data_IF_392717599945
#
_entry.id   IF_392717599945
#
_cell.length_a   1.000
_cell.length_b   1.000
_cell.length_c   1.000
_cell.angle_alpha   90.00
_cell.angle_beta   90.00
_cell.angle_gamma   90.00
#
_symmetry.space_group_name_H-M   'P 1'
#
loop_
_entity.id
_entity.type
_entity.pdbx_description
1 polymer ?
#
# COMPACT_ATOMS: atom_id res chain seq x y z
N UNK A 1 -12.39 -6.32 25.00
CA UNK A 1 -12.56 -7.16 23.72
C UNK A 1 -12.82 -6.07 22.43
N UNK A 2 -13.47 -5.19 22.52
CA UNK A 2 -13.90 -4.24 21.46
C UNK A 2 -12.61 -3.80 20.73
N UNK A 3 -11.35 -3.69 21.47
CA UNK A 3 -10.44 -3.22 20.33
C UNK A 3 -9.72 -3.91 19.77
N UNK A 4 -9.56 -5.33 19.89
CA UNK A 4 -9.11 -6.55 19.13
C UNK A 4 -9.95 -7.07 18.20
N UNK A 5 -11.26 -6.85 17.97
CA UNK A 5 -12.30 -7.08 16.92
C UNK A 5 -12.03 -6.25 16.08
N UNK A 6 -11.67 -4.46 16.08
CA UNK A 6 -11.67 -3.70 15.29
C UNK A 6 -10.45 -3.77 14.73
N UNK A 7 -9.66 -4.28 15.13
CA UNK A 7 -8.37 -4.05 15.31
C UNK A 7 -8.11 -5.51 13.84
N UNK A 8 -8.85 -6.70 14.37
CA UNK A 8 -8.89 -7.92 13.41
C UNK A 8 -10.10 -7.41 12.06
N UNK A 9 -10.88 -6.74 12.20
CA UNK A 9 -11.62 -6.20 11.09
C UNK A 9 -11.00 -5.13 10.34
N UNK A 10 -10.55 -4.58 10.35
CA UNK A 10 -9.72 -3.59 9.82
C UNK A 10 -8.38 -4.13 8.97
N UNK A 11 -7.81 -4.98 9.43
CA UNK A 11 -6.94 -5.89 9.12
C UNK A 11 -7.18 -6.94 8.05
N UNK A 12 -8.33 -7.58 8.16
CA UNK A 12 -9.04 -8.32 7.26
C UNK A 12 -9.63 -7.33 5.93
N UNK A 13 -10.22 -6.31 6.38
CA UNK A 13 -10.93 -5.54 5.34
C UNK A 13 -9.62 -4.78 4.33
N UNK A 14 -8.21 -4.66 4.96
CA UNK A 14 -7.29 -4.19 4.14
C UNK A 14 -7.07 -5.49 3.28
N UNK A 15 -6.76 -6.65 3.69
CA UNK A 15 -6.24 -7.64 2.65
C UNK A 15 -7.33 -7.80 2.08
N UNK A 16 -8.71 -7.94 2.28
CA UNK A 16 -9.81 -8.19 1.20
C UNK A 16 -9.96 -7.11 0.35
N UNK A 17 -9.49 -5.99 0.75
CA UNK A 17 -9.12 -4.56 -0.75
C UNK A 17 -7.96 -5.27 -1.33
N UNK A 18 -7.20 -5.40 -1.07
CA UNK A 18 -5.86 -6.07 -1.76
C UNK A 18 -6.33 -7.09 -2.89
N UNK A 19 -6.71 -8.22 -1.91
CA UNK A 19 -7.17 -9.08 -2.86
C UNK A 19 -8.35 -9.08 -4.01
N UNK A 20 -9.19 -8.05 -3.87
CA UNK A 20 -9.97 -7.70 -4.71
C UNK A 20 -9.61 -6.73 -6.13
N UNK A 21 -8.65 -6.02 -5.41
CA UNK A 21 -7.21 -5.34 -6.37
C UNK A 21 -7.05 -6.48 -7.41
N UNK A 22 -6.25 -7.66 -6.60
CA UNK A 22 -5.23 -8.99 -7.58
C UNK A 22 -6.40 -9.61 -8.17
N UNK A 23 -7.71 -9.83 -7.65
CA UNK A 23 -8.60 -10.39 -8.55
C UNK A 23 -9.57 -10.05 -9.24
N UNK A 24 -9.78 -8.34 -9.60
CA UNK A 24 -9.81 -7.39 -10.25
C UNK A 24 -8.94 -7.28 -11.70
N UNK A 25 -8.00 -7.66 -11.00
CA UNK A 25 -6.90 -6.93 -12.36
C UNK A 25 -6.76 -8.72 -12.90
N UNK A 26 -7.04 -9.65 -12.57
CA UNK A 26 -7.09 -11.05 -13.24
C UNK A 26 -8.29 -11.07 -14.34
N UNK A 27 -8.95 -10.07 -14.12
CA UNK A 27 -10.07 -10.25 -15.52
C UNK A 27 -9.84 -9.27 -16.47
N UNK A 28 -8.36 -9.16 -16.70
CA UNK A 28 -8.05 -8.24 -17.65
C UNK A 28 -6.92 -9.35 -18.42
N UNK A 29 -7.51 -9.56 -19.76
CA UNK A 29 -6.87 -11.03 -20.14
C UNK A 29 -5.15 -10.48 -21.02
N UNK A 30 -4.58 -9.52 -21.21
CA UNK A 30 -3.67 -8.40 -21.13
C UNK A 30 -2.28 -8.84 -20.03
N UNK A 31 -2.79 -8.88 -19.11
CA UNK A 31 -2.11 -9.24 -17.56
C UNK A 31 -1.38 -10.63 -17.57
N UNK A 32 -2.54 -11.83 -18.24
CA UNK A 32 -1.99 -12.59 -17.82
C UNK A 32 -2.22 -13.04 -15.91
N UNK A 33 -2.39 -12.55 -15.49
CA UNK A 33 -2.35 -12.52 -14.17
C UNK A 33 -3.65 -14.13 -13.65
N UNK A 34 -2.83 -15.30 -13.41
CA UNK A 34 -3.41 -16.57 -13.12
C UNK A 34 -3.39 -17.18 -11.45
N UNK A 35 -4.91 -16.76 -11.17
CA UNK A 35 -5.16 -17.41 -9.86
C UNK A 35 -5.63 -18.60 -9.47
N UNK A 36 -4.97 -19.34 -9.28
CA UNK A 36 -4.54 -20.89 -8.92
C UNK A 36 -5.42 -21.32 -7.52
N UNK A 37 -5.45 -21.06 -6.45
CA UNK A 37 -6.57 -20.81 -5.62
C UNK A 37 -6.44 -19.66 -4.63
N UNK A 38 -8.04 -19.77 -4.14
CA UNK A 38 -8.25 -18.61 -2.86
C UNK A 38 -7.73 -18.34 -1.65
N UNK A 39 -7.27 -19.55 -1.80
CA UNK A 39 -5.66 -19.43 -0.06
C UNK A 39 -4.76 -18.65 -0.79
N UNK A 40 -3.84 -18.86 -1.81
CA UNK A 40 -3.08 -18.45 -2.32
C UNK A 40 -3.27 -17.02 -2.56
N UNK A 41 -4.45 -16.84 -3.01
CA UNK A 41 -5.02 -15.10 -3.08
C UNK A 41 -4.76 -14.34 -1.64
N UNK A 42 -5.18 -15.17 -0.62
CA UNK A 42 -5.40 -14.41 0.58
C UNK A 42 -4.09 -14.37 1.47
N UNK A 43 -2.99 -15.46 1.17
CA UNK A 43 -1.93 -15.22 1.63
C UNK A 43 -0.97 -14.36 0.86
N UNK A 44 -0.85 -14.22 -0.50
CA UNK A 44 -0.48 -13.15 -0.95
C UNK A 44 -0.93 -11.82 -0.82
N UNK A 45 -2.41 -11.29 -0.44
CA UNK A 45 -2.51 -10.36 0.10
C UNK A 45 -2.30 -10.09 1.53
N UNK A 46 -2.33 -10.72 2.11
CA UNK A 46 -1.23 -11.00 3.65
C UNK A 46 -0.33 -10.26 3.66
N UNK A 47 0.70 -10.96 3.04
CA UNK A 47 2.13 -10.37 2.66
C UNK A 47 2.45 -9.50 2.29
N UNK A 48 1.51 -8.75 1.40
CA UNK A 48 1.43 -7.02 0.80
C UNK A 48 0.86 -6.27 1.63
N UNK A 49 0.08 -6.72 2.79
CA UNK A 49 -0.59 -6.17 3.79
C UNK A 49 0.53 -5.90 4.79
N UNK A 50 1.57 -6.51 4.97
CA UNK A 50 2.55 -6.78 5.84
C UNK A 50 3.86 -5.88 5.38
N UNK A 51 3.50 -6.18 3.99
CA UNK A 51 4.67 -4.62 3.75
C UNK A 51 4.13 -3.15 3.54
N UNK A 52 2.81 -2.93 3.74
CA UNK A 52 2.37 -1.66 3.94
C UNK A 52 3.01 -1.03 4.98
N UNK A 53 2.98 -1.73 6.12
CA UNK A 53 3.77 -1.33 7.42
C UNK A 53 5.16 -0.88 7.35
N UNK A 54 6.17 -1.44 6.57
CA UNK A 54 7.60 -0.55 6.62
C UNK A 54 6.69 0.87 5.53
N UNK A 55 6.28 0.47 4.41
CA UNK A 55 5.75 1.97 3.55
C UNK A 55 5.56 2.54 4.14
N UNK A 56 4.84 2.86 5.53
CA UNK A 56 4.30 4.00 6.64
C UNK A 56 5.75 4.57 6.93
N UNK A 57 6.26 3.76 7.96
CA UNK A 57 7.60 3.97 8.41
C UNK A 57 8.32 4.86 7.38
N UNK A 58 8.62 4.66 6.60
CA UNK A 58 9.23 5.34 5.22
C UNK A 58 8.91 6.56 5.31
N UNK A 59 7.23 6.75 4.55
CA UNK A 59 6.72 7.86 4.22
C UNK A 59 6.55 8.85 5.91
N UNK A 60 6.51 8.18 7.18
CA UNK A 60 6.65 9.17 8.64
C UNK A 60 8.02 9.64 8.38
N UNK A 61 8.99 9.25 7.77
CA UNK A 61 10.35 9.54 8.00
C UNK A 61 10.84 10.85 6.83
N UNK A 62 9.71 10.79 6.08
CA UNK A 62 9.49 12.24 5.40
C UNK A 62 9.15 13.28 5.81
N UNK A 63 8.45 13.34 7.20
CA UNK A 63 7.94 13.87 7.94
C UNK A 63 9.34 14.99 9.05
N UNK A 64 10.57 14.29 9.04
CA UNK A 64 11.89 14.93 9.31
C UNK A 64 12.18 16.21 8.39
N UNK A 65 12.08 17.29 9.89
CA UNK A 65 12.26 18.78 8.78
C UNK A 65 13.73 18.75 7.91
N UNK A 66 13.71 18.43 7.13
CA UNK A 66 15.05 18.73 6.04
C UNK A 66 15.16 20.42 6.12
N UNK A 67 16.53 21.04 6.65
CA UNK A 67 16.68 22.56 6.44
C UNK A 67 17.16 23.13 5.36
N UNK A 68 17.60 22.16 4.14
CA UNK A 68 18.26 22.84 2.87
C UNK A 68 17.32 22.87 1.97
N UNK A 69 17.02 24.78 0.76
CA UNK A 69 15.84 24.12 0.29
C UNK A 69 16.27 23.24 -1.02
N UNK A 70 16.90 22.99 -1.62
CA UNK A 70 17.28 21.87 -3.04
C UNK A 70 16.49 20.54 -2.23
N UNK A 71 17.39 20.21 -0.85
CA UNK A 71 17.21 18.80 -0.52
C UNK A 71 15.79 18.74 -0.33
N UNK A 72 14.99 19.45 0.23
CA UNK A 72 13.78 19.52 0.22
C UNK A 72 13.22 19.42 -0.82
N UNK A 73 13.06 19.37 -2.04
CA UNK A 73 12.62 19.19 -3.64
C UNK A 73 12.92 17.69 -3.52
N UNK A 74 14.20 17.45 -3.89
CA UNK A 74 14.23 16.50 -4.50
C UNK A 74 14.43 14.84 -3.37
N UNK A 75 14.24 14.93 -2.06
CA UNK A 75 14.49 14.06 -1.28
C UNK A 75 13.09 13.41 -1.30
N UNK A 76 11.56 13.68 -1.54
CA UNK A 76 10.81 13.03 -1.38
C UNK A 76 10.61 12.54 -2.42
N UNK A 77 10.87 12.60 -4.03
CA UNK A 77 11.15 11.93 -4.99
C UNK A 77 11.91 10.94 -5.31
N UNK A 78 13.00 11.26 -4.56
CA UNK A 78 14.18 9.76 -4.24
C UNK A 78 13.29 8.30 -3.70
N UNK A 79 12.47 9.19 -2.17
CA UNK A 79 12.41 8.45 -1.27
C UNK A 79 11.03 7.24 -1.79
N UNK A 80 10.35 7.95 -2.81
CA UNK A 80 9.00 7.91 -3.14
C UNK A 80 9.80 6.39 -3.94
N UNK A 81 10.79 6.91 -4.69
CA UNK A 81 11.42 6.34 -6.41
C UNK A 81 11.97 4.79 -5.49
N UNK A 82 12.85 4.81 -4.53
CA UNK A 82 13.27 3.55 -3.32
C UNK A 82 12.09 2.57 -2.98
N UNK A 83 10.89 3.50 -2.55
CA UNK A 83 9.94 2.93 -1.67
C UNK A 83 9.37 1.99 -2.72
N UNK A 84 9.06 2.67 -3.95
CA UNK A 84 8.43 2.01 -4.98
C UNK A 84 9.50 0.32 -5.41
N UNK A 85 10.16 0.88 -6.07
CA UNK A 85 11.08 0.14 -6.72
C UNK A 85 11.23 -1.23 -5.28
N UNK A 86 11.55 -0.86 -3.89
CA UNK A 86 11.92 -2.14 -2.94
C UNK A 86 10.41 -2.54 -3.19
N UNK A 87 9.22 -2.22 -3.00
CA UNK A 87 7.79 -2.41 -2.93
C UNK A 87 7.93 -3.56 -4.58
N UNK A 88 7.92 -3.29 -5.44
CA UNK A 88 8.12 -4.14 -6.58
C UNK A 88 8.84 -5.40 -6.20
N UNK A 89 10.31 -5.16 -5.88
CA UNK A 89 11.11 -6.55 -5.66
C UNK A 89 10.31 -7.61 -4.61
N UNK A 90 9.57 -6.50 -3.85
CA UNK A 90 9.47 -7.16 -2.47
C UNK A 90 8.25 -8.59 -2.96
N UNK A 91 7.26 -7.81 -3.60
CA UNK A 91 6.31 -8.05 -4.73
C UNK A 91 6.53 -9.62 -5.52
N UNK A 92 7.75 -9.40 -5.99
CA UNK A 92 8.21 -10.29 -6.95
C UNK A 92 8.96 -11.26 -5.86
N UNK A 93 9.54 -11.30 -5.23
CA UNK A 93 10.11 -12.28 -4.33
C UNK A 93 8.64 -12.52 -3.64
N UNK A 94 7.79 -12.21 -3.47
CA UNK A 94 7.13 -12.81 -2.60
C UNK A 94 5.91 -13.31 -3.69
N UNK A 95 5.61 -13.20 -5.03
CA UNK A 95 5.09 -14.59 -5.60
C UNK A 95 6.08 -15.35 -6.28
N UNK A 96 7.23 -15.24 -6.11
CA UNK A 96 8.06 -16.52 -6.03
C UNK A 96 7.92 -17.49 -4.87
N UNK A 97 7.60 -16.83 -3.50
CA UNK A 97 7.40 -17.80 -2.78
C UNK A 97 6.01 -18.27 -2.36
N UNK A 98 4.96 -17.73 -2.89
CA UNK A 98 3.63 -17.88 -2.81
C UNK A 98 3.21 -18.51 -3.99
N UNK A 99 3.26 -19.83 -3.88
CA UNK A 99 2.61 -20.97 -5.19
C UNK A 99 0.84 -20.79 -4.85
N UNK A 100 1.02 -20.57 -6.55
CA UNK A 100 -0.58 -20.20 -6.80
C UNK A 100 -1.08 -19.16 -7.00
N UNK A 101 -0.44 -18.14 -7.49
CA UNK A 101 -0.37 -16.54 -8.06
C UNK A 101 0.95 -16.93 -9.09
N UNK A 102 0.33 -16.74 -10.56
CA UNK A 102 1.25 -16.33 -11.17
C UNK A 102 1.19 -14.86 -11.75
N UNK A 103 2.47 -14.23 -12.04
CA UNK A 103 1.63 -12.55 -12.88
C UNK A 103 2.78 -12.83 -14.07
N UNK A 104 2.29 -11.86 -15.01
CA UNK A 104 3.05 -11.94 -15.87
C UNK A 104 3.95 -10.40 -15.94
N UNK A 105 4.76 -9.80 -16.04
CA UNK A 105 5.99 -8.86 -15.92
C UNK A 105 4.84 -7.66 -15.90
N UNK A 106 4.27 -7.71 -16.73
CA UNK A 106 3.49 -6.12 -17.35
C UNK A 106 1.72 -6.73 -15.65
N UNK A 107 1.63 -7.43 -15.75
CA UNK A 107 0.50 -7.75 -14.30
C UNK A 107 1.26 -7.57 -12.68
N UNK A 108 2.27 -7.80 -13.17
CA UNK A 108 2.42 -7.16 -11.64
C UNK A 108 3.21 -5.65 -11.60
N UNK A 109 3.73 -5.21 -13.06
CA UNK A 109 3.89 -3.78 -12.90
C UNK A 109 2.53 -2.89 -12.34
N UNK A 110 1.60 -3.23 -13.06
CA UNK A 110 0.10 -2.74 -13.07
C UNK A 110 -0.33 -2.83 -11.86
N UNK A 111 -0.26 -3.94 -11.22
CA UNK A 111 -0.02 -4.29 -9.79
C UNK A 111 0.36 -3.45 -8.83
N UNK A 112 1.28 -3.47 -8.72
CA UNK A 112 2.29 -2.30 -7.88
C UNK A 112 2.09 -1.60 -8.14
N UNK A 113 1.66 -0.67 -9.09
CA UNK A 113 1.23 0.38 -8.98
C UNK A 113 -0.51 1.16 -8.78
N UNK A 114 -1.23 -0.12 -8.90
CA UNK A 114 -2.51 0.29 -8.67
C UNK A 114 -2.33 0.53 -7.00
N UNK A 115 -1.53 -0.83 -6.25
CA UNK A 115 -1.66 -1.00 -4.79
C UNK A 115 -0.54 0.21 -4.13
N UNK A 116 0.41 1.03 -4.67
CA UNK A 116 0.48 2.57 -4.58
C UNK A 116 -0.26 3.44 -4.76
N UNK A 117 -0.90 3.22 -5.59
CA UNK A 117 -1.76 4.68 -5.85
C UNK A 117 -3.04 4.38 -4.49
N UNK A 118 -3.50 3.32 -4.23
CA UNK A 118 -4.72 3.00 -3.53
C UNK A 118 -4.53 3.46 -2.28
N UNK A 119 -2.95 2.91 -1.85
CA UNK A 119 -2.17 2.81 -0.26
C UNK A 119 -2.12 4.96 -0.41
N UNK A 120 -1.74 5.31 -1.02
CA UNK A 120 -1.37 6.91 -1.09
C UNK A 120 -2.75 7.56 -1.02
N UNK A 121 -4.25 7.24 -1.58
CA UNK A 121 -5.46 7.76 -1.87
C UNK A 121 -6.05 7.57 -0.11
N UNK A 122 -5.50 6.64 0.39
CA UNK A 122 -6.30 6.12 1.69
C UNK A 122 -5.50 6.85 2.88
N UNK A 123 -4.21 7.00 2.81
CA UNK A 123 -3.23 7.65 3.29
C UNK A 123 -3.58 9.09 3.62
N UNK A 124 -3.34 9.93 2.25
CA UNK A 124 -3.97 11.08 2.50
C UNK A 124 -5.52 11.84 2.67
N UNK A 125 -6.35 10.55 2.34
CA UNK A 125 -7.38 10.68 3.04
C UNK A 125 -7.66 10.63 4.20
N UNK A 126 -7.24 9.63 5.17
CA UNK A 126 -7.05 10.05 7.04
C UNK A 126 -6.21 11.05 7.25
N UNK A 127 -5.03 11.09 6.27
CA UNK A 127 -4.37 12.24 6.76
C UNK A 127 -5.26 13.65 6.76
N UNK A 128 -6.05 13.96 5.74
CA UNK A 128 -6.67 15.35 5.35
C UNK A 128 -8.39 15.13 7.13
N UNK A 129 -8.46 14.05 7.22
CA UNK A 129 -9.97 13.71 7.86
C UNK A 129 -8.94 13.85 9.33
N UNK A 130 -7.94 13.52 9.97
CA UNK A 130 -7.37 13.59 11.11
C UNK A 130 -6.68 15.41 11.12
N UNK A 131 -6.62 15.87 9.98
CA UNK A 131 -6.24 17.45 10.24
C UNK A 131 -7.49 17.94 10.11
N UNK A 132 -8.49 17.92 9.61
CA UNK A 132 -9.50 18.34 10.08
C UNK A 132 -10.35 18.58 11.82
N UNK A 133 -9.61 17.58 12.53
CA UNK A 133 -10.18 17.52 13.65
C UNK A 133 -9.13 18.09 14.32
N UNK A 134 -7.99 18.12 13.88
CA UNK A 134 -7.03 18.38 15.04
C UNK A 134 -7.12 20.15 14.74
N UNK A 135 -7.86 21.19 14.13
CA UNK A 135 -7.74 22.35 13.86
C UNK A 135 -8.11 22.97 14.97
N UNK A 136 -8.07 23.71 16.11
CA UNK A 136 -8.94 24.65 17.20
C UNK A 136 -9.24 25.15 16.60
N UNK A 137 -10.45 25.05 16.92
CA UNK A 137 -11.78 26.47 16.63
C UNK A 137 -11.18 27.13 17.25
N UNK A 138 -10.43 28.13 16.93
CA UNK A 138 -10.01 29.54 17.49
C UNK A 138 -11.48 30.41 17.64
N UNK A 139 -12.49 30.13 18.13
CA UNK A 139 -13.08 31.23 18.59
C UNK A 139 -12.93 32.86 18.55
N UNK A 140 -12.56 33.42 17.81
CA UNK A 140 -11.70 34.95 18.34
C UNK A 140 -13.57 35.23 19.06
N UNK A 141 -13.23 35.47 20.28
CA UNK A 141 -14.76 36.11 20.43
C UNK A 141 -13.70 37.95 21.72
#
# INVERSE_FOLDING_TARGET
MQFFSKLFSMIGLAIGVIALVTFGLSFIPALEIQIQSMTALIWFAGGVFLWIIPLQVIDAMKMIRIQRRVRRIIYPYLVNAIQVGAFVYYTVQLEARVTGIVFSGLGLVLFSFAIVLISRAVYSWIARRVAGEVRPRVRVQ
#
